data_IF_344478171221
#
_entry.id   IF_344478171221
#
_cell.length_a   1.000
_cell.length_b   1.000
_cell.length_c   1.000
_cell.angle_alpha   90.00
_cell.angle_beta   90.00
_cell.angle_gamma   90.00
#
_symmetry.space_group_name_H-M   'P 1'
#
loop_
_entity.id
_entity.type
_entity.pdbx_description
1 polymer ?
#
# COMPACT_ATOMS: atom_id res chain seq x y z
N UNK A 1 16.62 -2.16 -61.35
CA UNK A 1 17.95 -1.74 -61.12
C UNK A 1 18.07 -0.61 -60.07
N UNK A 2 18.94 -1.19 -58.40
CA UNK A 2 18.31 -0.26 -57.38
C UNK A 2 17.87 0.66 -57.23
N UNK A 3 17.44 0.94 -56.37
CA UNK A 3 16.68 2.01 -55.81
C UNK A 3 18.04 1.53 -54.27
N UNK A 4 18.61 2.64 -54.39
CA UNK A 4 19.99 2.87 -53.41
C UNK A 4 19.03 3.80 -51.95
N UNK A 5 18.79 3.24 -50.55
CA UNK A 5 18.22 4.36 -49.57
C UNK A 5 18.92 4.41 -48.64
N UNK A 6 19.50 6.00 -48.89
CA UNK A 6 20.24 6.59 -47.86
C UNK A 6 19.50 7.11 -46.96
N UNK A 7 19.85 6.69 -45.71
CA UNK A 7 19.25 7.31 -44.25
C UNK A 7 18.81 8.89 -44.11
N UNK A 8 17.31 8.92 -44.41
CA UNK A 8 17.49 10.53 -43.72
C UNK A 8 17.05 10.55 -42.54
N UNK A 9 18.11 11.25 -41.77
CA UNK A 9 17.96 12.27 -40.66
C UNK A 9 17.25 13.02 -40.83
N UNK A 10 15.87 12.75 -40.31
CA UNK A 10 15.14 13.61 -39.88
C UNK A 10 15.50 14.69 -38.34
N UNK A 11 15.16 15.93 -38.58
CA UNK A 11 15.15 16.75 -37.54
C UNK A 11 14.36 16.37 -36.17
N UNK A 12 14.66 16.43 -34.80
CA UNK A 12 14.77 16.97 -33.79
C UNK A 12 12.89 16.72 -33.24
N UNK A 13 12.52 15.38 -33.44
CA UNK A 13 11.22 14.67 -32.98
C UNK A 13 12.03 13.73 -31.67
N UNK A 14 12.00 14.60 -30.10
CA UNK A 14 12.07 13.69 -29.56
C UNK A 14 10.54 12.72 -29.29
N UNK A 15 10.74 11.56 -29.59
CA UNK A 15 9.69 10.39 -29.51
C UNK A 15 8.81 10.82 -28.37
N UNK A 16 7.69 11.51 -28.24
CA UNK A 16 6.15 11.77 -27.12
C UNK A 16 5.92 10.21 -27.34
N UNK A 17 6.72 9.06 -26.84
CA UNK A 17 5.94 7.73 -26.26
C UNK A 17 6.23 7.25 -24.90
N UNK A 18 5.05 7.13 -24.19
CA UNK A 18 5.05 7.01 -22.75
C UNK A 18 5.61 7.18 -22.02
N UNK A 19 4.88 8.53 -21.31
CA UNK A 19 4.91 7.78 -19.87
C UNK A 19 5.05 6.30 -19.31
N UNK A 20 5.42 5.80 -18.32
CA UNK A 20 5.88 4.27 -17.88
C UNK A 20 4.28 3.82 -17.75
N UNK A 21 4.08 2.83 -17.81
CA UNK A 21 2.45 2.74 -17.76
C UNK A 21 2.27 2.70 -16.57
N UNK A 22 0.74 3.11 -15.92
CA UNK A 22 0.53 3.82 -14.37
C UNK A 22 0.41 2.69 -13.88
N UNK A 23 1.54 1.81 -13.67
CA UNK A 23 0.87 0.55 -12.99
C UNK A 23 2.37 0.37 -12.05
N UNK A 24 3.40 0.38 -12.65
CA UNK A 24 4.47 -0.23 -11.69
C UNK A 24 6.06 0.88 -11.53
N UNK A 25 5.42 1.26 -10.57
CA UNK A 25 6.92 1.96 -9.65
C UNK A 25 5.87 2.53 -8.39
N UNK A 26 6.14 1.87 -6.87
CA UNK A 26 6.08 2.17 -5.59
C UNK A 26 7.34 2.50 -5.56
N UNK A 27 8.09 3.33 -6.41
CA UNK A 27 9.37 4.26 -5.60
C UNK A 27 9.16 5.63 -5.44
N UNK A 28 8.46 5.46 -4.01
CA UNK A 28 8.13 6.88 -3.74
C UNK A 28 6.71 7.45 -3.19
N UNK A 29 6.53 6.22 -2.16
CA UNK A 29 5.46 6.51 -0.54
C UNK A 29 6.85 6.21 0.70
N UNK A 30 8.21 6.99 0.39
CA UNK A 30 8.90 7.07 1.25
C UNK A 30 8.28 7.32 2.73
N UNK A 31 7.40 7.31 3.59
CA UNK A 31 6.98 7.69 4.36
C UNK A 31 6.19 6.55 5.35
N UNK A 32 7.11 6.52 6.45
CA UNK A 32 7.02 5.11 7.24
C UNK A 32 5.30 5.07 8.26
N UNK A 33 4.42 6.38 7.93
CA UNK A 33 2.76 6.16 7.61
C UNK A 33 2.27 4.96 6.71
N UNK A 34 2.81 5.01 5.01
CA UNK A 34 2.58 3.68 4.70
C UNK A 34 2.78 2.39 4.92
N UNK A 35 4.04 1.97 5.40
CA UNK A 35 4.25 1.46 5.87
C UNK A 35 3.52 0.40 6.76
N UNK A 36 3.55 1.66 8.32
CA UNK A 36 2.59 1.34 9.11
C UNK A 36 1.25 1.53 8.80
N UNK A 37 0.29 2.23 7.98
CA UNK A 37 -0.44 1.47 7.18
C UNK A 37 -1.02 0.58 6.79
N UNK A 38 0.14 -0.28 5.65
CA UNK A 38 -0.05 -1.58 5.47
C UNK A 38 0.25 -2.56 6.63
N UNK A 39 0.86 -2.68 7.27
CA UNK A 39 0.86 -3.27 8.46
C UNK A 39 -0.47 -3.45 9.53
N UNK A 40 -0.85 -2.58 9.85
CA UNK A 40 -1.90 -2.25 10.30
C UNK A 40 -2.93 -2.31 9.38
N UNK A 41 -2.95 -2.62 8.36
CA UNK A 41 -4.23 -3.16 7.73
C UNK A 41 -4.38 -4.75 8.21
N UNK A 42 -2.87 -5.11 7.71
CA UNK A 42 -3.03 -6.48 7.49
C UNK A 42 -3.33 -6.90 8.76
N UNK A 43 -2.99 -6.80 9.93
CA UNK A 43 -3.02 -6.98 11.07
C UNK A 43 -4.32 -7.01 11.46
N UNK A 44 -5.12 -6.08 11.14
CA UNK A 44 -6.35 -5.90 11.73
C UNK A 44 -7.46 -6.76 10.60
N UNK A 45 -6.95 -7.10 9.05
CA UNK A 45 -7.80 -7.99 8.26
C UNK A 45 -7.30 -9.60 9.31
N UNK A 46 -6.33 -9.64 9.48
CA UNK A 46 -6.19 -11.05 10.39
C UNK A 46 -6.66 -11.56 11.22
N UNK A 47 -7.29 -10.09 12.25
CA UNK A 47 -8.01 -10.37 13.73
C UNK A 47 -9.25 -10.35 13.40
N UNK A 48 -9.82 -9.71 12.18
CA UNK A 48 -11.01 -9.60 11.74
C UNK A 48 -11.35 -11.55 10.95
N UNK A 49 -10.45 -11.65 10.20
CA UNK A 49 -10.56 -13.34 9.51
C UNK A 49 -10.77 -14.22 11.07
N UNK A 50 -9.49 -14.03 12.06
CA UNK A 50 -9.09 -14.75 12.91
C UNK A 50 -10.62 -15.18 14.04
N UNK A 51 -11.05 -13.96 14.06
CA UNK A 51 -12.49 -14.32 15.14
C UNK A 51 -13.52 -14.97 14.07
N UNK A 52 -13.63 -15.23 12.72
CA UNK A 52 -14.72 -15.64 12.34
C UNK A 52 -13.92 -17.08 12.12
N UNK A 53 -13.16 -17.88 12.52
CA UNK A 53 -12.29 -18.70 12.67
C UNK A 53 -12.72 -19.38 14.09
N UNK A 54 -12.83 -18.29 14.76
CA UNK A 54 -13.58 -18.41 16.45
C UNK A 54 -12.26 -18.93 17.27
N UNK A 55 -11.09 -18.19 16.94
CA UNK A 55 -9.86 -17.94 17.39
C UNK A 55 -10.09 -16.97 18.31
N UNK A 56 -9.55 -17.06 19.46
CA UNK A 56 -9.37 -16.02 20.49
C UNK A 56 -8.09 -16.06 21.58
N UNK A 57 -7.49 -15.19 22.08
CA UNK A 57 -6.24 -14.74 22.67
C UNK A 57 -5.11 -14.80 21.85
N UNK A 58 -4.25 -15.50 22.35
CA UNK A 58 -2.92 -15.58 21.52
C UNK A 58 -2.91 -16.47 20.31
N UNK A 59 -3.92 -17.03 19.93
CA UNK A 59 -4.18 -17.92 18.65
C UNK A 59 -4.53 -16.53 17.49
N UNK A 60 -5.39 -16.10 18.06
CA UNK A 60 -6.23 -14.58 17.41
C UNK A 60 -5.25 -14.16 16.72
N UNK A 61 -4.16 -13.56 17.89
CA UNK A 61 -2.96 -12.93 17.38
C UNK A 61 -1.68 -13.46 16.84
N UNK A 62 -1.31 -14.62 16.98
CA UNK A 62 -0.32 -15.58 15.94
C UNK A 62 -1.26 -15.94 14.72
N UNK A 63 -2.54 -15.41 14.08
CA UNK A 63 -3.28 -15.42 13.02
C UNK A 63 -3.16 -14.44 12.47
N UNK A 64 -2.95 -13.45 13.19
CA UNK A 64 -2.81 -11.76 12.38
C UNK A 64 -1.82 -11.89 11.96
N UNK A 65 -0.51 -12.31 13.06
CA UNK A 65 0.55 -11.69 12.28
C UNK A 65 1.22 -12.85 11.19
N UNK A 66 0.57 -13.93 11.55
CA UNK A 66 0.71 -15.26 9.67
C UNK A 66 -0.15 -14.30 8.77
N UNK A 67 -1.05 -14.03 8.86
CA UNK A 67 -1.41 -12.87 7.76
C UNK A 67 -0.74 -11.97 6.82
N UNK A 68 -0.16 -11.17 7.86
CA UNK A 68 0.67 -10.22 7.54
C UNK A 68 2.13 -11.01 7.11
N UNK A 69 2.28 -11.69 7.72
CA UNK A 69 3.47 -12.54 6.60
C UNK A 69 3.32 -12.74 5.12
N UNK A 70 2.23 -13.94 5.19
CA UNK A 70 1.41 -13.66 4.32
C UNK A 70 1.76 -12.51 2.95
N UNK A 71 0.82 -11.63 3.21
CA UNK A 71 1.22 -10.55 2.32
C UNK A 71 2.44 -10.27 1.96
N UNK A 72 3.41 -10.64 2.32
CA UNK A 72 5.02 -10.14 2.22
C UNK A 72 5.76 -11.44 0.40
N UNK A 73 4.86 -12.14 0.12
CA UNK A 73 5.42 -13.50 -0.30
C UNK A 73 5.21 -12.51 -2.01
N UNK A 74 4.32 -12.29 -2.29
CA UNK A 74 4.21 -11.54 -4.08
C UNK A 74 4.01 -9.87 -3.84
N UNK A 75 3.97 -9.04 -4.89
CA UNK A 75 3.37 -8.31 -4.73
C UNK A 75 1.57 -7.81 -5.07
N UNK A 76 1.01 -7.02 -3.89
CA UNK A 76 -0.13 -7.12 -4.03
C UNK A 76 -0.35 -7.81 -2.87
N UNK A 77 -1.90 -8.01 -2.58
CA UNK A 77 -2.45 -8.38 -1.53
C UNK A 77 -3.15 -9.65 -1.56
N UNK A 78 -3.07 -10.33 -2.80
CA UNK A 78 -3.80 -11.68 -3.05
C UNK A 78 -3.06 -12.86 -2.49
N UNK A 79 -2.27 -12.43 -1.79
CA UNK A 79 -1.60 -13.91 -1.06
C UNK A 79 -2.02 -13.81 0.29
N UNK A 80 -2.52 -13.09 0.85
CA UNK A 80 -3.37 -12.56 2.07
C UNK A 80 -4.84 -13.12 1.67
N UNK A 81 -4.96 -12.68 0.83
CA UNK A 81 -6.90 -12.76 0.47
C UNK A 81 -6.97 -14.45 0.29
N UNK A 82 -5.59 -15.24 -0.49
CA UNK A 82 -5.91 -16.69 -0.98
C UNK A 82 -5.55 -17.09 0.36
N UNK A 83 -4.97 -16.73 1.20
CA UNK A 83 -4.64 -17.68 2.43
C UNK A 83 -6.03 -17.34 3.48
N UNK A 84 -6.56 -16.35 4.04
CA UNK A 84 -7.55 -16.19 4.40
C UNK A 84 -8.75 -16.58 3.70
N UNK A 85 -9.45 -16.58 2.57
CA UNK A 85 -10.76 -17.29 2.02
C UNK A 85 -9.81 -19.36 2.42
N UNK A 86 -9.01 -19.43 1.87
CA UNK A 86 -8.34 -21.13 2.34
C UNK A 86 -9.00 -21.51 3.71
N UNK A 87 -8.74 -20.39 4.54
CA UNK A 87 -8.43 -21.19 5.53
C UNK A 87 -10.12 -20.90 6.53
N UNK A 88 -10.96 -19.86 6.16
CA UNK A 88 -12.45 -19.78 5.91
C UNK A 88 -12.93 -21.27 5.22
N UNK A 89 -12.97 -21.13 4.47
CA UNK A 89 -13.19 -22.57 3.73
C UNK A 89 -13.03 -23.84 3.97
N UNK A 90 -11.74 -23.82 4.90
CA UNK A 90 -11.59 -25.75 5.58
C UNK A 90 -12.55 -25.30 7.03
N UNK A 91 -13.35 -24.03 7.34
CA UNK A 91 -13.96 -24.60 8.71
C UNK A 91 -15.52 -24.14 8.19
N UNK A 92 -15.41 -24.20 7.24
CA UNK A 92 -16.76 -24.20 6.27
C UNK A 92 -17.59 -22.73 6.36
N UNK A 93 -17.10 -22.01 6.49
CA UNK A 93 -17.06 -20.08 6.36
C UNK A 93 -16.64 -19.71 5.58
N UNK A 94 -16.65 -19.84 4.07
CA UNK A 94 -16.33 -19.52 3.12
C UNK A 94 -16.78 -18.58 2.40
N UNK A 95 -16.10 -17.25 2.54
CA UNK A 95 -16.71 -16.24 1.78
C UNK A 95 -16.40 -15.97 0.85
N UNK A 96 -16.71 -15.02 -0.70
CA UNK A 96 -16.82 -14.88 -1.41
C UNK A 96 -15.65 -13.86 -1.56
N UNK A 97 -14.98 -13.98 -3.00
CA UNK A 97 -13.44 -12.97 -3.15
C UNK A 97 -13.70 -11.31 -3.24
N UNK A 98 -15.20 -10.77 -3.21
CA UNK A 98 -15.89 -9.63 -2.89
C UNK A 98 -15.54 -9.04 -2.00
N UNK A 99 -16.52 -10.06 -0.95
CA UNK A 99 -16.68 -9.79 0.33
C UNK A 99 -15.02 -9.87 1.62
N UNK A 100 -14.12 -10.40 0.89
CA UNK A 100 -12.76 -10.45 1.41
C UNK A 100 -12.28 -9.17 1.12
N UNK A 101 -12.66 -8.86 -0.38
CA UNK A 101 -11.87 -7.28 -0.33
C UNK A 101 -12.69 -6.02 0.06
N UNK A 102 -14.04 -6.15 0.31
CA UNK A 102 -14.55 -5.42 0.80
C UNK A 102 -14.14 -5.39 2.51
N UNK A 103 -13.66 -6.39 2.86
CA UNK A 103 -13.39 -6.38 4.42
C UNK A 103 -11.91 -6.05 4.56
N UNK A 104 -11.30 -6.04 3.52
CA UNK A 104 -9.58 -5.50 3.16
C UNK A 104 -9.49 -4.28 3.48
N UNK A 105 -10.32 -3.44 2.37
CA UNK A 105 -10.74 -2.19 2.54
C UNK A 105 -11.24 -1.36 3.76
N UNK A 106 -12.17 -1.86 4.23
CA UNK A 106 -12.58 -1.10 5.69
C UNK A 106 -11.15 -1.81 6.54
N UNK A 107 -10.86 -2.60 6.54
CA UNK A 107 -9.40 -2.30 7.80
C UNK A 107 -8.49 -1.64 7.55
N UNK A 108 -8.25 -1.15 5.81
CA UNK A 108 -7.44 -0.02 5.82
C UNK A 108 -7.88 0.98 5.71
N UNK A 109 -9.33 1.72 5.81
CA UNK A 109 -9.40 2.50 6.90
C UNK A 109 -9.76 2.57 7.46
N UNK A 110 -9.95 1.75 8.57
CA UNK A 110 -9.54 1.96 9.64
C UNK A 110 -8.36 1.93 10.04
N UNK A 111 -7.51 1.35 9.39
CA UNK A 111 -5.93 1.62 10.06
C UNK A 111 -4.98 3.00 9.69
N UNK A 112 -5.82 3.68 9.01
CA UNK A 112 -5.59 5.04 8.79
C UNK A 112 -6.15 5.86 9.65
N UNK A 113 -7.87 5.44 10.31
CA UNK A 113 -8.12 6.63 11.25
C UNK A 113 -7.51 6.34 12.66
N UNK A 114 -6.62 4.61 12.71
CA UNK A 114 -6.28 4.59 13.91
C UNK A 114 -4.54 5.39 13.87
N UNK A 115 -4.09 5.22 12.82
CA UNK A 115 -2.60 5.92 12.70
C UNK A 115 -3.18 7.81 12.85
N UNK A 116 -3.78 7.88 12.05
CA UNK A 116 -4.81 9.77 12.25
C UNK A 116 -4.98 9.85 13.82
N UNK A 117 -5.57 9.25 14.90
CA UNK A 117 -5.55 9.42 15.98
C UNK A 117 -4.44 9.10 16.69
N UNK A 118 -3.77 8.52 16.54
CA UNK A 118 -2.23 8.89 16.95
C UNK A 118 -1.04 9.58 16.78
N UNK A 119 -1.41 10.23 15.44
CA UNK A 119 -0.98 11.38 15.22
C UNK A 119 -1.71 12.93 15.76
N UNK A 120 -2.80 12.90 15.83
CA UNK A 120 -3.63 13.65 16.76
C UNK A 120 -3.12 13.79 18.30
N UNK A 121 -2.74 12.57 18.99
CA UNK A 121 -2.69 12.25 20.41
C UNK A 121 -1.29 12.57 20.27
N UNK A 122 -0.22 12.89 19.79
CA UNK A 122 0.89 13.21 19.54
C UNK A 122 1.45 14.49 18.24
N UNK A 123 1.33 15.68 18.53
CA UNK A 123 1.73 16.48 17.74
C UNK A 123 2.85 16.64 17.27
N UNK A 124 2.99 16.10 16.21
CA UNK A 124 4.43 15.60 15.35
C UNK A 124 4.29 15.24 13.66
N UNK A 125 3.15 16.39 12.40
CA UNK A 125 3.52 16.24 11.53
C UNK A 125 4.09 15.60 10.63
N UNK A 126 4.03 14.25 10.76
CA UNK A 126 4.38 13.72 9.29
C UNK A 126 3.62 13.83 8.42
N UNK A 127 3.29 15.16 7.79
CA UNK A 127 2.61 15.31 6.56
C UNK A 127 3.78 14.97 5.49
N UNK A 128 3.68 14.08 4.89
CA UNK A 128 4.28 13.28 3.72
C UNK A 128 4.02 14.52 2.80
N UNK A 129 4.91 15.70 3.12
CA UNK A 129 5.46 16.23 1.91
C UNK A 129 6.31 15.55 1.15
N UNK A 130 5.28 15.62 -0.48
CA UNK A 130 6.33 15.10 -1.91
C UNK A 130 7.71 15.99 -1.67
N UNK A 131 8.49 15.35 -1.38
CA UNK A 131 9.88 15.32 -1.71
C UNK A 131 10.66 16.81 -3.00
N UNK A 132 9.46 17.20 -3.51
CA UNK A 132 9.37 18.63 -4.32
C UNK A 132 8.95 19.58 -4.27
N UNK A 133 8.14 19.52 -2.90
CA UNK A 133 7.32 21.08 -2.73
C UNK A 133 7.93 21.50 -1.40
N UNK A 134 9.38 21.23 -0.86
CA UNK A 134 9.59 21.93 0.22
C UNK A 134 10.80 23.26 -0.15
N UNK A 135 10.92 23.20 -1.53
CA UNK A 135 11.51 24.22 -2.06
C UNK A 135 11.15 25.59 -2.48
N UNK A 136 10.02 25.48 -2.25
CA UNK A 136 8.87 26.61 -2.71
C UNK A 136 8.73 27.45 -1.27
N UNK A 137 8.95 27.33 -0.03
CA UNK A 137 8.66 28.36 0.99
C UNK A 137 9.69 28.52 1.55
N UNK A 138 10.72 28.29 1.36
CA UNK A 138 11.66 28.55 3.05
C UNK A 138 12.26 29.63 2.04
N UNK A 139 11.71 31.30 2.68
CA UNK A 139 12.04 32.38 2.70
C UNK A 139 12.38 32.19 4.54
N UNK A 140 13.66 33.37 4.51
CA UNK A 140 14.32 33.26 5.94
C UNK A 140 13.01 33.70 6.50
N UNK A 141 13.10 33.02 7.83
CA UNK A 141 12.07 33.22 8.90
C UNK A 141 13.52 33.18 9.72
N UNK A 142 14.20 34.93 9.53
CA UNK A 142 14.79 35.18 10.95
C UNK A 142 13.71 35.08 12.45
N UNK A 143 14.68 35.09 13.30
CA UNK A 143 14.58 35.68 15.28
C UNK A 143 14.17 35.05 15.56
N UNK A 144 14.28 34.84 16.65
CA UNK A 144 14.33 34.55 18.09
C UNK A 144 15.35 35.22 18.81
N UNK A 145 14.67 36.49 19.49
CA UNK A 145 15.76 36.52 20.45
C UNK A 145 15.46 35.87 22.37
#
# INVERSE_FOLDING_TARGET
MTTTVAPTTVAGTTIAAAAPPLDYVDAGSDCAAHDAEIVGRNVLFGLWAGRRLGLGGEALELYAWAVHLADRAAPGHDDMIAKVARDLAARGRALDDRRLRDALHDMRLRARLDLARLDLAGLGLTRCAPAGVAAALAGPCAGHA
#
